data_IF_205843978149
#
_entry.id   IF_205843978149
#
_cell.length_a   1.000
_cell.length_b   1.000
_cell.length_c   1.000
_cell.angle_alpha   90.00
_cell.angle_beta   90.00
_cell.angle_gamma   90.00
#
_symmetry.space_group_name_H-M   'P 1'
#
loop_
_entity.id
_entity.type
_entity.pdbx_description
1 polymer ?
#
# COMPACT_ATOMS: atom_id res chain seq x y z
N UNK A 1 15.84 -23.03 4.74
CA UNK A 1 14.89 -21.72 4.23
C UNK A 1 15.61 -20.89 4.03
N UNK A 2 15.56 -20.13 2.96
CA UNK A 2 16.05 -18.72 2.99
C UNK A 2 15.71 -17.75 3.78
N UNK A 3 15.76 -16.70 4.78
CA UNK A 3 15.70 -15.79 5.64
C UNK A 3 14.55 -14.56 4.41
N UNK A 4 13.02 -14.25 5.00
CA UNK A 4 12.39 -13.41 4.59
C UNK A 4 12.85 -11.89 3.71
N UNK A 5 14.64 -11.67 4.45
CA UNK A 5 14.95 -10.14 4.17
C UNK A 5 15.54 -10.85 2.65
N UNK A 6 16.20 -11.89 2.60
CA UNK A 6 16.45 -12.19 0.95
C UNK A 6 16.20 -12.36 -0.20
N UNK A 7 14.35 -12.56 0.28
CA UNK A 7 13.11 -12.79 -0.47
C UNK A 7 12.76 -11.54 -1.28
N UNK A 8 12.84 -10.04 -0.57
CA UNK A 8 12.66 -8.63 -0.75
C UNK A 8 12.97 -8.70 -2.59
N UNK A 9 11.93 -8.44 -3.20
CA UNK A 9 11.95 -8.10 -4.57
C UNK A 9 12.88 -6.43 -4.93
N UNK A 10 14.09 -6.02 -4.58
CA UNK A 10 14.68 -5.44 -4.82
C UNK A 10 14.57 -4.85 -6.31
N UNK A 11 14.29 -3.90 -6.71
CA UNK A 11 14.48 -2.70 -8.13
C UNK A 11 15.04 -1.87 -8.32
N UNK A 12 16.05 -1.90 -9.56
CA UNK A 12 16.76 -0.66 -9.91
C UNK A 12 17.41 -0.49 -8.58
N UNK A 13 17.64 0.51 -8.21
CA UNK A 13 18.76 1.69 -7.29
C UNK A 13 17.69 1.16 -5.81
N UNK A 14 16.58 0.89 -5.55
CA UNK A 14 15.95 0.76 -4.05
C UNK A 14 17.05 0.34 -3.02
N UNK A 15 17.56 -0.51 -3.51
CA UNK A 15 18.57 -1.25 -2.60
C UNK A 15 19.38 -0.14 -1.79
N UNK A 16 20.20 0.55 -3.22
CA UNK A 16 21.26 1.50 -2.88
C UNK A 16 20.47 2.48 -2.11
N UNK A 17 19.68 3.49 -2.29
CA UNK A 17 19.10 4.51 -1.99
C UNK A 17 18.52 3.93 -0.59
N UNK A 18 18.18 2.68 -0.02
CA UNK A 18 17.79 2.33 1.34
C UNK A 18 18.77 2.24 1.85
N UNK A 19 19.95 2.19 1.66
CA UNK A 19 20.95 1.84 2.19
C UNK A 19 22.00 3.42 2.41
N UNK A 20 21.81 4.17 1.52
CA UNK A 20 21.92 5.93 1.95
C UNK A 20 21.26 6.29 2.62
N UNK A 21 19.70 6.06 2.91
CA UNK A 21 19.02 6.70 3.65
C UNK A 21 19.42 5.75 5.35
N UNK A 22 19.48 4.17 5.43
CA UNK A 22 20.54 4.13 6.56
C UNK A 22 21.53 4.63 7.38
N UNK A 23 22.35 4.73 6.27
CA UNK A 23 23.58 5.41 7.07
C UNK A 23 23.23 6.66 7.30
N UNK A 24 22.47 7.38 6.39
CA UNK A 24 21.95 8.91 6.97
C UNK A 24 21.50 9.00 8.46
N UNK A 25 20.95 7.85 8.60
CA UNK A 25 19.95 8.40 10.39
C UNK A 25 21.12 7.78 11.20
N UNK A 26 22.43 8.02 10.85
CA UNK A 26 23.25 7.67 12.02
C UNK A 26 24.04 9.75 12.39
N UNK A 27 23.31 10.07 11.19
CA UNK A 27 23.81 11.70 11.63
C UNK A 27 22.93 12.84 12.49
N UNK A 28 22.90 14.17 12.59
CA UNK A 28 22.37 14.28 13.44
C UNK A 28 21.21 15.32 12.50
N UNK A 29 21.57 15.58 11.24
CA UNK A 29 20.66 15.88 10.14
C UNK A 29 19.66 15.55 9.74
N UNK A 30 18.72 15.99 10.29
CA UNK A 30 17.24 15.96 9.95
C UNK A 30 16.53 16.45 8.71
N UNK A 31 16.97 16.95 7.82
CA UNK A 31 16.57 17.68 6.79
C UNK A 31 17.99 16.65 5.52
N UNK A 32 18.54 16.21 6.02
CA UNK A 32 19.23 15.42 5.22
C UNK A 32 18.32 13.93 5.07
N UNK A 33 18.46 13.37 6.51
CA UNK A 33 16.87 12.08 7.09
C UNK A 33 16.08 12.38 5.79
N UNK A 34 15.33 13.36 6.07
CA UNK A 34 14.20 13.32 5.19
C UNK A 34 14.46 13.62 3.75
N UNK A 35 15.15 14.10 3.14
CA UNK A 35 15.65 14.09 1.73
C UNK A 35 16.06 12.27 1.36
N UNK A 36 16.58 11.91 2.23
CA UNK A 36 17.12 10.57 2.04
C UNK A 36 15.95 9.42 2.14
N UNK A 37 15.04 9.73 3.15
CA UNK A 37 13.68 8.96 3.00
C UNK A 37 12.97 9.23 2.10
N UNK A 38 12.48 10.57 1.88
CA UNK A 38 11.51 10.73 0.22
C UNK A 38 12.53 9.87 -1.11
N UNK A 39 13.51 10.33 -1.12
CA UNK A 39 13.95 9.83 -2.52
C UNK A 39 14.20 8.27 -2.40
N UNK A 40 14.41 7.12 -1.22
CA UNK A 40 13.88 5.89 -1.14
C UNK A 40 12.59 5.78 -1.15
N UNK A 41 11.66 6.53 -0.44
CA UNK A 41 10.13 6.20 -1.07
C UNK A 41 9.73 6.97 -2.24
N UNK A 42 10.35 7.25 -2.92
CA UNK A 42 9.72 7.55 -4.38
C UNK A 42 10.13 6.75 -5.39
N UNK A 43 11.61 5.88 -4.67
CA UNK A 43 11.97 5.02 -6.07
C UNK A 43 10.74 3.76 -5.47
N UNK A 44 10.18 3.22 -4.57
CA UNK A 44 8.75 2.40 -4.82
C UNK A 44 7.72 2.72 -4.63
N UNK A 45 7.25 4.11 -5.03
CA UNK A 45 6.04 4.81 -5.11
C UNK A 45 5.80 4.36 -6.76
N UNK A 46 6.88 5.33 -6.82
CA UNK A 46 7.23 5.95 -8.89
C UNK A 46 7.90 4.79 -9.35
N UNK A 47 7.57 3.35 -9.23
CA UNK A 47 8.05 2.34 -9.95
C UNK A 47 7.15 1.79 -11.14
N UNK A 48 7.46 1.20 -11.88
CA UNK A 48 6.32 0.15 -13.28
C UNK A 48 6.82 -1.26 -13.11
N UNK A 49 5.34 -1.75 -12.96
CA UNK A 49 6.21 -3.45 -12.76
C UNK A 49 5.69 -4.17 -14.02
N UNK A 50 4.77 -3.52 -15.28
CA UNK A 50 4.96 -4.07 -16.60
C UNK A 50 4.33 -5.08 -16.65
N UNK A 51 3.47 -5.59 -15.59
CA UNK A 51 2.34 -7.01 -15.71
C UNK A 51 3.28 -8.09 -14.66
N UNK A 52 4.40 -7.91 -14.10
CA UNK A 52 4.74 -8.31 -12.99
C UNK A 52 5.12 -8.35 -11.54
N UNK A 53 3.63 -8.23 -11.45
CA UNK A 53 2.92 -7.43 -10.22
C UNK A 53 3.78 -7.37 -8.62
N UNK A 54 3.98 -9.01 -8.73
CA UNK A 54 5.75 -9.64 -7.38
C UNK A 54 6.58 -9.14 -7.42
N UNK A 55 6.76 -8.71 -8.36
CA UNK A 55 8.40 -7.74 -8.43
C UNK A 55 8.59 -6.65 -7.80
N UNK A 56 7.56 -5.89 -7.28
CA UNK A 56 7.28 -4.89 -6.76
C UNK A 56 7.21 -5.06 -5.22
N UNK A 57 8.16 -4.36 -4.29
CA UNK A 57 8.72 -4.20 -3.71
C UNK A 57 7.75 -4.11 -2.08
N UNK A 58 6.84 -2.61 -3.18
CA UNK A 58 5.29 -2.07 -2.70
C UNK A 58 4.46 -3.52 -2.29
N UNK A 59 4.10 -3.77 -3.33
CA UNK A 59 3.05 -5.04 -3.21
C UNK A 59 3.45 -5.97 -2.51
N UNK A 60 4.86 -6.29 -2.84
CA UNK A 60 5.12 -7.08 -1.25
C UNK A 60 4.90 -6.97 -0.25
N UNK A 61 5.35 -5.65 0.15
CA UNK A 61 5.16 -5.25 1.98
C UNK A 61 3.06 -5.32 1.69
N UNK A 62 2.73 -4.87 0.81
CA UNK A 62 1.27 -5.46 1.14
C UNK A 62 1.16 -6.65 1.32
N UNK A 63 1.32 -7.66 0.33
CA UNK A 63 1.37 -9.16 1.01
C UNK A 63 1.40 -9.57 2.15
N UNK A 64 2.79 -9.05 2.77
CA UNK A 64 3.04 -9.18 3.98
C UNK A 64 1.69 -8.98 5.15
N UNK A 65 1.72 -7.64 4.79
CA UNK A 65 0.30 -7.06 6.17
C UNK A 65 -0.81 -7.66 5.93
N UNK A 66 -1.22 -8.73 5.02
CA UNK A 66 -2.23 -9.77 4.99
C UNK A 66 -1.87 -10.78 5.57
N UNK A 67 -0.57 -10.78 6.10
CA UNK A 67 -0.36 -12.29 7.13
C UNK A 67 -0.36 -11.76 8.51
N UNK A 68 -1.43 -12.57 9.02
CA UNK A 68 -1.63 -12.42 10.57
C UNK A 68 -0.40 -13.52 11.36
N UNK A 69 0.27 -13.76 11.69
CA UNK A 69 1.72 -13.62 12.24
C UNK A 69 1.48 -14.10 13.23
N UNK A 70 0.81 -13.94 14.47
CA UNK A 70 0.25 -14.38 15.48
C UNK A 70 -0.57 -15.43 15.48
N UNK A 71 -1.25 -15.79 14.68
CA UNK A 71 -2.38 -16.81 14.30
C UNK A 71 -2.04 -17.73 12.79
N UNK A 72 -0.83 -17.65 12.48
CA UNK A 72 -0.31 -18.30 11.54
C UNK A 72 -1.09 -18.46 10.33
N UNK A 73 -2.28 -17.32 10.15
CA UNK A 73 -2.82 -17.36 8.69
C UNK A 73 -3.46 -16.33 7.88
N UNK A 74 -3.92 -16.45 6.49
CA UNK A 74 -3.87 -14.63 6.55
C UNK A 74 -5.39 -13.93 7.09
N UNK A 75 -5.24 -12.81 7.16
CA UNK A 75 -6.38 -11.62 7.82
C UNK A 75 -7.64 -11.91 6.63
N UNK A 76 -8.55 -11.85 7.60
CA UNK A 76 -9.58 -11.72 6.97
C UNK A 76 -9.88 -10.10 6.36
N UNK A 77 -10.16 -10.46 5.05
CA UNK A 77 -10.74 -9.66 3.66
C UNK A 77 -10.87 -7.71 4.60
N UNK A 78 -11.55 -7.77 5.63
CA UNK A 78 -12.84 -7.24 6.16
C UNK A 78 -11.28 -6.21 6.65
N UNK A 79 -10.32 -6.99 7.68
CA UNK A 79 -9.09 -6.47 8.18
C UNK A 79 -8.42 -5.95 7.41
N UNK A 80 -8.03 -6.92 6.56
CA UNK A 80 -6.74 -6.85 5.44
C UNK A 80 -7.15 -4.65 4.65
N UNK A 81 -8.49 -4.98 4.18
CA UNK A 81 -9.15 -3.51 3.55
C UNK A 81 -8.85 -2.55 4.25
N UNK A 82 -8.61 -1.99 5.82
CA UNK A 82 -8.17 -0.97 6.21
C UNK A 82 -6.92 -1.14 6.56
N UNK A 83 -6.16 -1.70 6.30
CA UNK A 83 -4.74 -1.75 6.01
C UNK A 83 -4.12 -0.91 5.17
N UNK A 84 -5.15 -2.00 3.67
CA UNK A 84 -4.90 -1.36 2.13
C UNK A 84 -5.09 0.01 2.07
N UNK A 85 -6.34 0.39 2.30
CA UNK A 85 -6.46 1.95 2.78
C UNK A 85 -5.60 2.97 3.44
N UNK A 86 -4.95 2.51 4.44
CA UNK A 86 -4.22 3.02 5.16
C UNK A 86 -2.91 3.53 4.56
N UNK A 87 -2.66 2.42 3.94
CA UNK A 87 -1.35 2.12 2.36
C UNK A 87 -1.58 3.30 1.46
N UNK A 88 -2.76 3.28 0.92
CA UNK A 88 -3.38 4.15 -0.21
C UNK A 88 -3.10 5.87 0.36
N UNK A 89 -3.76 5.72 1.41
CA UNK A 89 -3.41 6.90 2.22
C UNK A 89 -1.89 7.49 2.03
N UNK A 90 -1.09 7.02 2.97
CA UNK A 90 0.00 7.25 2.98
C UNK A 90 1.07 7.35 1.91
N UNK A 91 0.68 6.66 0.90
CA UNK A 91 1.42 6.33 -0.90
C UNK A 91 1.11 7.73 -0.99
N UNK A 92 -0.49 8.33 -1.16
CA UNK A 92 -0.12 9.31 -1.79
C UNK A 92 -0.30 10.69 -1.42
N UNK A 93 0.02 10.54 -0.03
CA UNK A 93 0.06 11.88 0.80
C UNK A 93 2.17 12.01 0.67
N UNK A 94 2.65 11.12 0.43
CA UNK A 94 3.74 10.79 0.56
C UNK A 94 4.66 11.00 -1.21
N UNK A 95 3.70 10.20 -2.19
CA UNK A 95 3.96 10.87 -3.51
C UNK A 95 3.27 12.20 -3.68
N UNK A 96 2.83 12.83 -3.37
CA UNK A 96 2.96 14.65 -3.49
C UNK A 96 3.64 14.75 -2.70
N UNK A 97 4.48 14.51 -1.38
CA UNK A 97 5.27 15.41 -0.87
C UNK A 97 6.65 15.59 -1.86
N UNK A 98 6.68 14.33 -2.57
CA UNK A 98 8.12 14.46 -3.35
C UNK A 98 7.81 14.86 -4.53
N UNK A 99 6.40 14.84 -5.06
CA UNK A 99 5.83 15.74 -6.08
C UNK A 99 5.97 16.94 -6.24
N UNK A 100 5.07 17.52 -5.23
CA UNK A 100 4.56 18.70 -4.61
C UNK A 100 5.26 19.19 -3.28
N UNK A 101 7.03 19.46 -3.29
CA UNK A 101 7.09 19.02 -1.64
C UNK A 101 6.60 20.85 -1.34
N UNK A 102 6.13 20.79 0.34
CA UNK A 102 5.35 21.61 0.93
C UNK A 102 6.32 23.12 1.28
N UNK A 103 7.64 22.94 1.07
CA UNK A 103 8.61 23.46 1.53
C UNK A 103 9.26 24.42 0.23
N UNK A 104 8.19 24.07 -1.23
CA UNK A 104 8.66 24.65 -2.25
C UNK A 104 6.95 25.52 -2.57
N UNK A 105 6.30 25.72 -1.61
CA UNK A 105 4.50 25.71 -2.20
C UNK A 105 4.74 27.46 -2.57
N UNK A 106 5.75 28.42 -2.14
CA UNK A 106 5.66 29.74 -2.30
C UNK A 106 6.38 29.89 -3.87
N UNK A 107 6.79 28.81 -4.31
CA UNK A 107 7.72 29.26 -5.74
C UNK A 107 7.21 27.86 -6.90
N UNK A 108 5.97 27.36 -6.44
CA UNK A 108 4.94 26.60 -6.97
C UNK A 108 4.21 27.49 -8.32
N UNK A 109 3.81 27.79 -9.17
CA UNK A 109 3.42 27.64 -10.64
C UNK A 109 2.52 26.61 -11.41
N UNK A 110 1.79 27.14 -12.45
CA UNK A 110 1.01 26.20 -12.93
C UNK A 110 1.71 25.11 -13.85
N UNK A 111 2.88 25.07 -13.66
CA UNK A 111 3.61 24.04 -14.88
C UNK A 111 4.33 23.40 -13.13
N UNK A 112 3.99 23.40 -12.04
CA UNK A 112 4.42 22.52 -11.10
C UNK A 112 3.49 21.79 -11.10
N UNK A 113 2.48 22.03 -10.64
CA UNK A 113 0.90 21.56 -10.74
C UNK A 113 0.60 20.79 -12.25
N UNK A 114 0.33 20.99 -13.06
CA UNK A 114 0.59 20.26 -14.58
C UNK A 114 1.62 18.95 -14.19
N UNK A 115 2.71 18.75 -13.44
CA UNK A 115 3.66 17.94 -13.88
C UNK A 115 3.25 16.70 -12.96
N UNK A 116 2.84 17.50 -11.73
CA UNK A 116 2.20 17.05 -10.28
C UNK A 116 1.36 15.94 -11.38
N UNK A 117 -0.18 16.39 -11.70
CA UNK A 117 -1.22 16.16 -12.17
C UNK A 117 -0.96 14.96 -13.11
N UNK A 118 0.05 15.10 -13.49
CA UNK A 118 0.58 14.05 -14.78
C UNK A 118 1.23 12.96 -14.12
N UNK A 119 2.07 12.69 -13.35
CA UNK A 119 2.38 11.98 -12.40
C UNK A 119 1.27 11.41 -11.53
N UNK A 120 0.42 12.12 -10.90
CA UNK A 120 -0.39 11.52 -10.31
C UNK A 120 -1.40 10.62 -11.31
N UNK A 121 -1.47 10.90 -12.30
CA UNK A 121 -2.69 10.09 -13.05
C UNK A 121 -1.27 8.99 -13.80
N UNK A 122 0.06 9.00 -13.89
CA UNK A 122 0.88 8.35 -14.20
C UNK A 122 1.36 6.82 -13.14
N UNK A 123 0.88 7.04 -11.99
CA UNK A 123 1.25 6.38 -10.72
C UNK A 123 0.65 6.40 -9.59
N UNK A 124 0.05 7.21 -9.28
CA UNK A 124 -0.96 7.39 -7.94
C UNK A 124 -2.62 6.99 -8.02
N UNK A 125 -2.89 6.87 -9.25
CA UNK A 125 -4.05 6.76 -9.78
C UNK A 125 -4.67 5.32 -10.33
N UNK A 126 -5.53 4.76 -10.33
CA UNK A 126 -6.05 3.05 -10.56
C UNK A 126 -5.54 3.19 -12.61
N UNK A 127 -5.68 1.75 -12.78
CA UNK A 127 -5.59 1.89 -14.48
C UNK A 127 -4.12 2.65 -14.86
N UNK A 128 -3.09 2.24 -13.96
CA UNK A 128 -1.57 2.45 -14.14
C UNK A 128 -1.13 1.68 -13.77
N UNK A 129 0.24 0.85 -14.38
CA UNK A 129 0.64 -0.64 -14.35
C UNK A 129 1.76 0.20 -13.10
N UNK A 130 1.54 0.77 -11.94
CA UNK A 130 2.01 1.08 -10.86
C UNK A 130 1.60 -0.24 -9.46
N UNK A 131 2.92 -0.12 -8.59
CA UNK A 131 1.96 -0.58 -7.20
C UNK A 131 0.82 0.04 -6.20
N UNK A 132 0.39 1.14 -6.77
CA UNK A 132 -0.94 2.02 -6.40
C UNK A 132 -2.35 1.63 -7.17
N UNK A 133 -2.08 1.17 -8.21
CA UNK A 133 -2.77 0.40 -8.76
C UNK A 133 -3.16 -0.71 -8.51
N UNK A 134 -2.37 -1.59 -8.06
CA UNK A 134 -2.41 -2.72 -7.99
C UNK A 134 -2.75 -2.89 -6.37
N UNK A 135 -2.83 -2.37 -5.42
CA UNK A 135 -3.11 -1.76 -4.15
C UNK A 135 -4.72 -1.35 -4.24
N UNK A 136 -5.44 -0.85 -4.77
CA UNK A 136 -6.13 0.05 -5.24
C UNK A 136 -7.16 -1.08 -5.82
N UNK A 137 -7.14 -1.88 -6.24
CA UNK A 137 -7.31 -3.48 -7.34
C UNK A 137 -8.07 -4.30 -5.79
N UNK A 138 -6.74 -4.62 -5.52
CA UNK A 138 -6.29 -5.39 -4.41
C UNK A 138 -7.75 -4.79 -2.95
N UNK A 139 -7.49 -3.59 -2.77
CA UNK A 139 -8.49 -2.70 -1.71
C UNK A 139 -9.64 -3.09 -2.09
N UNK A 140 -10.47 -2.39 -3.38
CA UNK A 140 -11.39 -2.84 -4.25
C UNK A 140 -12.39 -4.45 -4.12
N UNK A 141 -11.17 -5.14 -4.18
CA UNK A 141 -11.78 -6.83 -4.50
C UNK A 141 -11.89 -6.96 -2.74
N UNK A 142 -11.10 -6.80 -1.96
CA UNK A 142 -11.31 -6.87 -0.24
C UNK A 142 -12.60 -5.94 0.09
N UNK A 143 -12.74 -4.88 0.21
CA UNK A 143 -13.92 -4.32 0.30
C UNK A 143 -15.46 -4.98 -0.38
N UNK A 144 -15.59 -5.74 -1.32
CA UNK A 144 -16.47 -6.47 -2.34
C UNK A 144 -16.89 -7.51 -1.27
N UNK A 145 -15.53 -9.18 -0.74
CA UNK A 145 -15.87 -9.59 0.04
C UNK A 145 -16.11 -9.27 1.31
N UNK A 146 -15.47 -8.48 2.12
CA UNK A 146 -15.78 -7.71 3.28
C UNK A 146 -17.62 -7.54 3.15
N UNK A 147 -18.07 -6.58 2.30
CA UNK A 147 -19.88 -6.62 1.87
C UNK A 147 -20.47 -7.80 1.84
N UNK A 148 -19.67 -8.61 1.07
CA UNK A 148 -20.61 -9.86 1.04
C UNK A 148 -20.89 -10.53 2.23
N UNK A 149 -19.65 -10.35 3.34
CA UNK A 149 -19.59 -11.49 4.88
C UNK A 149 -20.13 -10.50 5.61
N UNK A 150 -21.19 -9.86 5.21
CA UNK A 150 -21.95 -8.93 6.45
C UNK A 150 -23.35 -9.32 6.15
N UNK A 151 -23.34 -10.54 5.36
CA UNK A 151 -24.50 -11.67 5.31
C UNK A 151 -24.46 -13.01 5.94
N UNK A 152 -23.14 -13.70 6.11
CA UNK A 152 -23.11 -14.62 6.85
C UNK A 152 -23.79 -14.73 8.20
N UNK A 153 -23.79 -13.52 9.26
CA UNK A 153 -24.08 -12.79 10.27
C UNK A 153 -26.04 -13.62 10.67
N UNK A 154 -26.60 -13.07 9.02
CA UNK A 154 -27.77 -12.59 9.01
C UNK A 154 -28.61 -14.24 9.23
N UNK A 155 -28.14 -15.16 8.62
CA UNK A 155 -29.06 -16.30 8.68
C UNK A 155 -28.14 -17.42 9.08
N UNK A 156 -28.29 -18.08 10.51
CA UNK A 156 -27.97 -19.16 11.40
C UNK A 156 -28.76 -19.96 11.66
N UNK A 157 -28.58 -21.30 11.22
CA UNK A 157 -29.27 -22.42 11.71
C UNK A 157 -29.18 -23.17 12.99
N UNK A 158 -30.32 -23.44 13.56
CA UNK A 158 -30.29 -23.83 14.78
C UNK A 158 -29.40 -25.17 14.47
N UNK A 159 -28.79 -26.07 15.83
CA UNK A 159 -27.80 -27.06 15.61
C UNK A 159 -28.30 -28.09 15.50
N UNK A 160 -29.63 -28.23 15.09
CA UNK A 160 -31.04 -29.38 15.12
C UNK A 160 -31.42 -29.30 13.34
N UNK A 161 -30.46 -28.15 12.65
CA UNK A 161 -31.29 -27.43 11.55
C UNK A 161 -32.74 -27.43 11.32
N UNK A 162 -33.44 -27.26 12.50
CA UNK A 162 -34.54 -26.85 11.86
C UNK A 162 -35.17 -25.43 12.18
N UNK A 163 -34.12 -25.02 12.58
CA UNK A 163 -34.62 -23.09 12.88
C UNK A 163 -34.22 -22.61 11.90
N UNK A 164 -34.34 -21.22 10.78
CA UNK A 164 -33.11 -20.82 10.29
C UNK A 164 -33.71 -19.28 11.07
N UNK A 165 -32.64 -18.58 11.87
CA UNK A 165 -32.69 -18.02 12.01
C UNK A 165 -31.98 -16.75 11.65
N UNK A 166 -32.75 -15.01 10.92
CA UNK A 166 -32.72 -14.41 10.31
C UNK A 166 -32.68 -13.41 11.35
N UNK A 167 -31.32 -12.43 11.28
CA UNK A 167 -31.03 -11.42 11.96
C UNK A 167 -31.65 -11.34 13.61
N UNK A 168 -31.31 -12.85 14.33
CA UNK A 168 -31.33 -13.18 15.60
C UNK A 168 -32.92 -13.47 15.59
N UNK A 169 -33.84 -13.72 14.93
CA UNK A 169 -35.31 -14.50 14.80
C UNK A 169 -35.45 -15.26 14.31
N UNK A 170 -36.30 -15.96 14.72
CA UNK A 170 -36.19 -17.37 14.21
C UNK A 170 -37.62 -17.31 13.17
#
# INVERSE_FOLDING_TARGET
MKDARELFPWQGNQKILASEFWASLDGQDESCQMEALLRVLAAFIFHKHNGFVFTSGLIHFTAILGIDADAGRLRPAKHYSYLLAGVVYCVRVLGAEVLLPASQRDRQADNELAAFLTKRREFLADGSYSPISEILSLLAFSKHIAFNDGNAGAALWSQDKKILYYRGKP
#
